data_IF_640684623125
#
_entry.id   IF_640684623125
#
_cell.length_a   1.000
_cell.length_b   1.000
_cell.length_c   1.000
_cell.angle_alpha   90.00
_cell.angle_beta   90.00
_cell.angle_gamma   90.00
#
_symmetry.space_group_name_H-M   'P 1'
#
loop_
_entity.id
_entity.type
_entity.pdbx_description
1 polymer ?
#
# COMPACT_ATOMS: atom_id res chain seq x y z
N UNK A 1 -0.27 -8.30 15.28
CA UNK A 1 -0.39 -7.22 15.30
C UNK A 1 0.02 -6.78 13.74
N UNK A 2 -0.97 -6.57 12.86
CA UNK A 2 -0.53 -6.32 11.15
C UNK A 2 -1.07 -4.58 10.84
N UNK A 3 -0.12 -4.32 10.57
CA UNK A 3 -0.09 -2.42 10.22
C UNK A 3 0.12 -2.39 8.68
N UNK A 4 -1.22 -2.14 8.24
CA UNK A 4 -0.79 -1.60 6.78
C UNK A 4 -0.93 -0.24 6.17
N UNK A 5 0.15 0.27 5.65
CA UNK A 5 -0.02 2.03 4.99
C UNK A 5 -0.26 2.08 3.47
N UNK A 6 -1.30 1.85 2.74
CA UNK A 6 -1.45 2.11 2.07
C UNK A 6 -2.23 3.39 1.23
N UNK A 7 -2.26 3.51 -0.07
CA UNK A 7 -2.41 4.84 -0.34
C UNK A 7 -1.00 5.20 -2.09
N UNK A 8 -1.79 6.48 -2.91
CA UNK A 8 -0.71 6.84 -3.80
C UNK A 8 0.28 7.07 -3.45
N UNK A 9 1.90 6.87 -4.64
CA UNK A 9 2.90 7.51 -4.06
C UNK A 9 3.16 8.83 -3.59
N UNK A 10 4.33 9.38 -2.98
CA UNK A 10 4.40 10.67 -2.49
C UNK A 10 3.91 10.90 -1.51
N UNK A 11 2.76 10.23 -0.85
CA UNK A 11 2.02 10.44 0.49
C UNK A 11 2.63 10.43 1.85
N UNK A 12 3.91 10.37 1.95
CA UNK A 12 4.63 9.43 3.42
C UNK A 12 4.07 8.00 3.78
N UNK A 13 3.54 7.48 3.31
CA UNK A 13 3.01 6.23 3.62
C UNK A 13 4.94 5.52 4.18
N UNK A 14 5.64 5.42 3.72
CA UNK A 14 7.40 4.70 3.93
C UNK A 14 7.63 5.38 5.28
N UNK A 15 7.68 6.70 5.42
CA UNK A 15 7.64 7.51 7.03
C UNK A 15 7.26 7.06 8.00
N UNK A 16 5.81 7.02 7.56
CA UNK A 16 4.72 6.13 8.79
C UNK A 16 5.16 4.63 8.90
N UNK A 17 5.51 4.29 8.10
CA UNK A 17 5.91 2.35 8.23
C UNK A 17 6.71 2.41 9.05
N UNK A 18 8.18 3.01 8.77
CA UNK A 18 9.17 3.36 9.51
C UNK A 18 8.96 3.33 10.59
N UNK A 19 8.20 4.74 11.13
CA UNK A 19 7.89 5.24 12.40
C UNK A 19 7.20 4.58 13.26
N UNK A 20 5.85 3.49 12.75
CA UNK A 20 5.27 2.47 13.63
C UNK A 20 5.95 1.10 13.39
N UNK A 21 7.14 1.06 12.71
CA UNK A 21 7.70 -0.05 12.84
C UNK A 21 8.85 -0.30 14.05
N UNK A 22 8.84 0.78 13.75
CA UNK A 22 10.68 1.65 15.08
C UNK A 22 9.69 1.92 16.67
N UNK A 23 8.73 2.21 16.44
CA UNK A 23 7.81 2.64 17.80
C UNK A 23 6.99 1.08 18.96
N UNK A 24 6.62 0.24 17.72
CA UNK A 24 5.83 -1.02 17.77
C UNK A 24 7.01 -2.01 17.72
N UNK A 25 8.07 -1.96 17.24
CA UNK A 25 8.51 -3.00 17.32
C UNK A 25 8.97 -4.23 16.58
N UNK A 26 8.02 -3.94 15.22
CA UNK A 26 7.15 -4.57 14.39
C UNK A 26 8.34 -4.57 13.14
N UNK A 27 8.45 -6.35 12.44
CA UNK A 27 9.12 -5.74 11.45
C UNK A 27 8.65 -5.07 10.04
N UNK A 28 9.60 -4.88 9.38
CA UNK A 28 8.74 -3.97 8.16
C UNK A 28 8.96 -4.53 7.19
N UNK A 29 8.05 -4.93 6.20
CA UNK A 29 7.67 -4.99 4.96
C UNK A 29 8.01 -3.91 3.98
N UNK A 30 9.16 -3.47 3.56
CA UNK A 30 9.64 -2.51 2.52
C UNK A 30 8.54 -2.52 1.36
N UNK A 31 8.41 -1.20 0.59
CA UNK A 31 7.68 -1.47 -0.73
C UNK A 31 8.33 -2.52 -1.87
N UNK A 32 7.82 -3.78 -2.17
CA UNK A 32 7.93 -4.24 -2.77
C UNK A 32 8.48 -4.24 -3.94
N UNK A 33 7.71 -2.98 -4.85
CA UNK A 33 7.76 -2.37 -5.86
C UNK A 33 9.32 -2.38 -6.45
N UNK A 34 10.12 -1.30 -5.77
CA UNK A 34 11.15 -0.86 -5.93
C UNK A 34 11.69 -2.14 -5.98
N UNK A 35 11.75 -3.37 -4.77
CA UNK A 35 12.66 -4.63 -5.24
C UNK A 35 12.69 -5.30 -6.21
N UNK A 36 11.63 -5.65 -6.84
CA UNK A 36 10.88 -6.53 -8.05
C UNK A 36 11.44 -5.32 -9.58
N UNK A 37 11.25 -4.25 -9.50
CA UNK A 37 11.84 -3.10 -10.76
C UNK A 37 13.52 -3.46 -10.58
N UNK A 38 14.01 -3.27 -9.64
CA UNK A 38 15.92 -3.31 -9.71
C UNK A 38 16.00 -5.10 -10.14
N UNK A 39 15.13 -6.10 -10.35
CA UNK A 39 15.44 -7.18 -10.80
C UNK A 39 15.11 -7.27 -12.19
N UNK A 40 14.17 -6.70 -12.76
CA UNK A 40 13.78 -6.61 -13.96
C UNK A 40 15.23 -5.73 -14.58
N UNK A 41 16.11 -5.14 -14.62
CA UNK A 41 17.09 -4.12 -15.11
C UNK A 41 16.73 -2.84 -16.13
N UNK A 42 14.84 -2.78 -15.50
CA UNK A 42 14.21 -1.63 -16.36
C UNK A 42 14.22 -0.12 -15.45
N UNK A 43 14.11 0.73 -15.97
CA UNK A 43 13.68 1.58 -15.57
C UNK A 43 12.01 2.02 -15.47
N UNK A 44 11.24 2.43 -14.81
CA UNK A 44 10.01 2.63 -14.39
C UNK A 44 9.59 3.41 -15.69
N UNK A 45 10.26 4.74 -16.30
CA UNK A 45 9.99 5.55 -17.76
C UNK A 45 9.79 4.31 -19.18
N UNK A 46 10.67 3.36 -19.10
CA UNK A 46 10.70 2.52 -19.70
C UNK A 46 9.38 1.42 -19.94
N UNK A 47 8.80 1.23 -18.48
CA UNK A 47 7.78 0.41 -18.29
C UNK A 47 6.65 1.31 -18.80
N UNK A 48 6.03 1.78 -18.36
CA UNK A 48 5.44 3.25 -19.17
C UNK A 48 5.01 3.05 -20.29
N UNK A 49 5.71 2.94 -21.53
CA UNK A 49 5.52 2.52 -22.76
C UNK A 49 5.55 1.19 -23.33
N UNK A 50 5.38 0.16 -22.34
CA UNK A 50 5.28 -1.16 -22.69
C UNK A 50 3.90 -2.03 -21.73
N UNK A 51 3.17 -1.99 -22.09
CA UNK A 51 1.65 -2.35 -21.39
C UNK A 51 1.46 -3.70 -21.00
N UNK A 52 2.35 -4.63 -21.40
CA UNK A 52 2.96 -6.13 -21.47
C UNK A 52 3.89 -6.16 -20.49
N UNK A 53 4.71 -5.54 -20.04
CA UNK A 53 6.05 -5.46 -19.12
C UNK A 53 5.19 -4.80 -18.10
N UNK A 54 4.51 -3.79 -18.05
CA UNK A 54 4.43 -3.22 -16.87
C UNK A 54 3.20 -3.95 -16.47
N UNK A 55 2.71 -4.91 -17.01
CA UNK A 55 1.53 -5.95 -16.75
C UNK A 55 2.35 -6.77 -15.74
N UNK A 56 3.30 -7.66 -16.74
CA UNK A 56 4.37 -8.79 -15.97
C UNK A 56 4.78 -7.90 -14.49
N UNK A 57 5.08 -6.99 -14.58
CA UNK A 57 5.91 -6.07 -14.01
C UNK A 57 4.81 -5.88 -12.55
N UNK A 58 3.69 -5.33 -12.35
CA UNK A 58 2.72 -5.29 -11.33
C UNK A 58 2.32 -6.95 -10.91
N UNK A 59 1.99 -8.34 -11.70
CA UNK A 59 1.78 -9.14 -11.22
C UNK A 59 3.13 -9.61 -10.60
N UNK A 60 4.26 -9.50 -10.94
CA UNK A 60 5.60 -10.16 -9.74
C UNK A 60 5.71 -9.31 -8.59
N UNK A 61 5.28 -7.93 -8.41
CA UNK A 61 4.99 -6.79 -7.33
C UNK A 61 3.95 -7.33 -6.46
N UNK A 62 2.65 -7.85 -6.71
CA UNK A 62 1.53 -8.53 -6.49
C UNK A 62 1.90 -9.85 -5.57
N UNK A 63 2.89 -10.90 -6.26
CA UNK A 63 3.23 -12.10 -6.01
C UNK A 63 3.79 -12.03 -4.64
N UNK A 64 5.42 -10.63 -4.80
CA UNK A 64 6.31 -10.41 -3.93
C UNK A 64 5.71 -10.11 -2.59
N UNK A 65 4.39 -8.90 -3.25
CA UNK A 65 3.54 -8.60 -1.71
C UNK A 65 3.31 -10.04 -0.86
N UNK A 66 2.54 -10.82 -1.40
CA UNK A 66 1.73 -11.77 -0.82
C UNK A 66 2.74 -12.84 -0.19
N UNK A 67 4.07 -13.25 -0.81
CA UNK A 67 4.85 -13.60 -0.12
C UNK A 67 6.06 -13.37 1.01
N UNK A 68 6.19 -12.02 0.69
CA UNK A 68 6.55 -10.70 2.23
C UNK A 68 5.84 -11.41 3.30
N UNK A 69 4.26 -11.31 3.14
CA UNK A 69 3.17 -10.97 4.30
C UNK A 69 3.57 -13.10 4.93
N UNK A 70 3.37 -13.91 4.08
CA UNK A 70 3.45 -14.78 4.25
C UNK A 70 4.24 -15.44 5.81
N UNK A 71 2.79 -16.24 6.44
CA UNK A 71 3.86 -16.50 7.83
C UNK A 71 4.04 -15.96 9.30
N UNK A 72 3.76 -14.26 8.60
CA UNK A 72 4.07 -13.34 9.66
C UNK A 72 2.87 -13.20 10.51
N UNK A 73 3.04 -13.28 11.49
CA UNK A 73 2.00 -12.77 12.40
C UNK A 73 1.69 -11.18 12.89
N UNK A 74 2.98 -10.40 12.83
CA UNK A 74 2.99 -9.40 13.30
C UNK A 74 4.07 -8.36 12.14
N UNK A 75 3.68 -7.36 11.98
CA UNK A 75 4.41 -6.46 11.19
C UNK A 75 3.54 -5.19 10.95
N UNK A 76 5.02 -4.52 10.19
CA UNK A 76 4.45 -3.43 9.56
C UNK A 76 4.83 -3.48 7.77
N UNK A 77 3.69 -3.07 6.66
CA UNK A 77 3.64 -3.15 5.87
C UNK A 77 3.60 -1.84 4.88
N UNK A 78 4.56 -1.39 4.12
CA UNK A 78 4.71 -0.13 3.08
C UNK A 78 3.74 -0.71 2.29
N UNK A 79 2.48 -0.78 1.85
CA UNK A 79 1.93 -0.95 0.43
C UNK A 79 1.15 -2.06 1.03
N UNK A 80 0.05 -2.80 0.52
CA UNK A 80 -0.87 -3.84 0.56
C UNK A 80 -1.12 -4.58 -1.09
N UNK A 81 -1.52 -5.40 -0.97
CA UNK A 81 -1.60 -6.71 -2.23
C UNK A 81 -2.46 -5.23 -3.16
N UNK A 82 -3.31 -5.02 -2.72
CA UNK A 82 -4.23 -3.86 -3.45
C UNK A 82 -4.22 -3.08 -4.05
N UNK A 83 -2.82 -2.12 -3.55
CA UNK A 83 -2.17 -0.64 -3.61
C UNK A 83 -1.90 -1.55 -5.40
N UNK A 84 -0.87 -2.51 -5.40
CA UNK A 84 -0.33 -2.72 -6.77
C UNK A 84 -1.62 -3.42 -7.87
N UNK A 85 -2.44 -3.79 -7.16
CA UNK A 85 -3.71 -3.77 -8.26
C UNK A 85 -4.30 -2.75 -8.43
N UNK A 86 -4.20 -1.28 -7.62
CA UNK A 86 -4.52 0.03 -8.28
C UNK A 86 -3.73 0.62 -9.29
N UNK A 87 -2.22 -0.01 -9.06
CA UNK A 87 -1.42 0.76 -10.60
C UNK A 87 -1.40 -0.81 -11.78
N UNK A 88 -1.91 -1.39 -11.80
CA UNK A 88 -2.39 -2.45 -12.35
C UNK A 88 -3.61 -2.21 -13.17
N UNK A 89 -4.66 -1.72 -12.66
CA UNK A 89 -6.05 -1.14 -13.32
C UNK A 89 -5.37 0.18 -14.05
N UNK A 90 -4.31 0.75 -13.67
CA UNK A 90 -4.04 2.54 -14.21
C UNK A 90 -3.20 2.49 -15.39
N UNK A 91 -2.47 1.50 -15.43
CA UNK A 91 -1.16 1.52 -16.10
C UNK A 91 -0.88 0.16 -16.68
N UNK A 92 -1.48 -1.18 -16.79
CA UNK A 92 -1.38 -2.22 -17.25
C UNK A 92 -2.83 -3.09 -17.69
N UNK A 93 -2.65 -4.31 -17.78
CA UNK A 93 -3.78 -5.06 -18.25
C UNK A 93 -4.11 -6.51 -17.52
N UNK A 94 -5.17 -7.16 -17.29
CA UNK A 94 -5.58 -8.17 -16.58
C UNK A 94 -5.85 -8.01 -15.22
N UNK A 95 -6.50 -6.53 -14.73
CA UNK A 95 -7.19 -6.89 -13.68
C UNK A 95 -8.20 -8.12 -13.14
N UNK A 96 -8.85 -7.71 -13.70
CA UNK A 96 -10.11 -8.98 -13.96
C UNK A 96 -10.10 -10.20 -13.43
N UNK A 97 -8.98 -10.47 -14.21
CA UNK A 97 -8.12 -12.13 -14.06
C UNK A 97 -7.59 -12.07 -12.47
N UNK A 98 -7.01 -11.49 -12.25
CA UNK A 98 -6.26 -10.87 -10.79
C UNK A 98 -7.37 -10.93 -9.78
N UNK A 99 -8.03 -10.19 -10.15
CA UNK A 99 -9.31 -10.19 -8.73
C UNK A 99 -10.08 -11.46 -8.68
N UNK A 100 -10.05 -12.07 -10.01
CA UNK A 100 -11.01 -13.17 -9.51
C UNK A 100 -10.23 -14.58 -9.03
N UNK A 101 -8.69 -14.50 -9.18
CA UNK A 101 -7.80 -15.57 -8.42
C UNK A 101 -7.61 -15.81 -7.46
N UNK A 102 -7.79 -17.10 -7.25
CA UNK A 102 -7.42 -17.54 -5.61
C UNK A 102 -6.98 -17.15 -4.98
N UNK A 103 -5.44 -16.54 -5.26
CA UNK A 103 -4.83 -15.69 -3.98
C UNK A 103 -5.30 -14.36 -3.83
N UNK A 104 -5.86 -13.53 -4.55
CA UNK A 104 -5.99 -12.02 -4.38
C UNK A 104 -7.66 -12.65 -3.44
N UNK A 105 -8.57 -13.60 -3.73
CA UNK A 105 -9.34 -13.42 -2.51
C UNK A 105 -9.40 -14.10 -1.22
N UNK A 106 -8.21 -14.90 -1.98
CA UNK A 106 -7.95 -15.76 -0.36
C UNK A 106 -7.48 -14.39 0.55
N UNK A 107 -6.33 -13.37 -0.24
CA UNK A 107 -5.64 -12.43 0.62
C UNK A 107 -6.88 -11.58 1.09
N UNK A 108 -7.47 -10.95 0.06
CA UNK A 108 -8.49 -10.03 0.79
C UNK A 108 -9.98 -10.61 1.72
N UNK A 109 -10.54 -11.94 1.65
CA UNK A 109 -11.00 -12.54 2.83
C UNK A 109 -10.06 -12.39 4.10
N UNK A 110 -9.20 -12.54 3.94
CA UNK A 110 -7.70 -13.06 4.92
C UNK A 110 -8.10 -11.58 5.95
N UNK A 111 -7.34 -10.40 5.14
CA UNK A 111 -7.44 -9.22 5.50
C UNK A 111 -8.51 -8.44 6.20
N UNK A 112 -9.95 -8.74 5.78
CA UNK A 112 -11.27 -8.43 6.09
C UNK A 112 -11.16 -8.97 7.37
N UNK A 113 -11.32 -10.52 7.85
CA UNK A 113 -11.05 -11.35 8.46
C UNK A 113 -10.22 -10.54 10.12
N UNK A 114 -9.22 -10.03 9.67
CA UNK A 114 -8.00 -9.93 10.76
C UNK A 114 -8.32 -8.36 10.98
N UNK A 115 -9.05 -7.83 10.27
CA UNK A 115 -9.94 -6.41 10.33
C UNK A 115 -10.91 -6.39 11.26
N UNK A 116 -11.98 -7.47 10.82
CA UNK A 116 -12.61 -7.53 12.62
C UNK A 116 -12.61 -8.04 13.44
N UNK A 117 -11.46 -9.23 13.28
CA UNK A 117 -11.07 -9.57 14.84
C UNK A 117 -9.84 -9.08 15.55
N UNK A 118 -10.05 -7.21 15.03
CA UNK A 118 -8.94 -6.15 15.66
C UNK A 118 -7.52 -6.49 16.35
N UNK A 119 -7.00 -7.43 15.20
CA UNK A 119 -5.62 -8.08 14.95
C UNK A 119 -4.99 -7.13 13.35
N UNK A 120 -5.43 -6.30 12.60
CA UNK A 120 -5.15 -5.71 11.63
C UNK A 120 -5.62 -4.62 11.70
N UNK A 121 -5.00 -3.52 11.20
CA UNK A 121 -5.53 -1.60 10.82
C UNK A 121 -4.87 -1.42 9.73
N UNK A 122 -5.65 -0.88 8.89
CA UNK A 122 -5.46 -0.50 7.10
C UNK A 122 -5.16 1.29 7.36
N UNK A 123 -3.83 2.04 7.36
CA UNK A 123 -4.09 3.28 7.02
C UNK A 123 -4.43 3.75 5.87
N UNK A 124 -5.06 4.43 5.11
CA UNK A 124 -5.17 4.85 4.42
C UNK A 124 -4.74 6.42 3.61
N UNK A 125 -3.50 6.67 3.70
CA UNK A 125 -2.51 7.41 2.94
C UNK A 125 -3.31 8.38 1.84
N UNK A 126 -3.73 9.48 2.22
CA UNK A 126 -4.58 10.31 1.29
C UNK A 126 -3.15 11.49 0.79
N UNK A 127 -3.50 11.46 -0.65
CA UNK A 127 -2.87 12.66 -0.99
C UNK A 127 -2.83 14.21 0.17
N UNK A 128 -1.86 14.87 0.06
CA UNK A 128 -2.12 16.44 0.60
C UNK A 128 -1.45 17.07 -0.77
N UNK A 129 -1.84 18.43 -1.27
CA UNK A 129 -1.27 18.81 -2.52
C UNK A 129 -0.02 20.15 -1.38
N UNK A 130 0.39 19.87 -0.55
CA UNK A 130 1.32 20.45 -0.02
C UNK A 130 2.28 19.97 0.32
N UNK A 131 2.07 18.22 0.11
CA UNK A 131 3.27 17.64 0.47
C UNK A 131 3.41 16.05 -0.10
N UNK A 132 2.98 16.68 -1.66
CA UNK A 132 3.43 16.20 -3.15
C UNK A 132 4.65 16.63 -3.25
N UNK A 133 5.92 16.11 -3.19
CA UNK A 133 7.19 16.11 -3.49
C UNK A 133 7.33 15.17 -4.44
N UNK A 134 8.46 15.00 -5.10
CA UNK A 134 9.37 14.03 -6.14
C UNK A 134 10.24 13.37 -5.01
N UNK A 135 10.00 12.04 -5.04
CA UNK A 135 10.35 10.79 -4.53
C UNK A 135 11.83 10.80 -4.79
N UNK A 136 12.33 11.37 -5.69
CA UNK A 136 13.99 11.11 -6.64
C UNK A 136 13.78 10.28 -6.72
N UNK A 137 12.84 9.11 -7.33
CA UNK A 137 12.63 7.77 -7.69
C UNK A 137 12.09 8.02 -9.32
N UNK A 138 11.38 9.67 -9.52
CA UNK A 138 11.33 9.69 -10.74
C UNK A 138 11.92 10.98 -11.12
N UNK A 139 12.16 11.35 -12.13
CA UNK A 139 12.98 12.14 -12.80
C UNK A 139 12.04 13.88 -12.39
N UNK A 140 13.10 14.77 -12.51
CA UNK A 140 12.50 15.85 -11.78
C UNK A 140 11.42 16.21 -12.94
N UNK A 141 10.18 17.03 -11.78
CA UNK A 141 9.28 17.19 -12.81
C UNK A 141 8.35 16.07 -13.09
N UNK A 142 8.16 14.79 -13.07
CA UNK A 142 7.21 13.33 -13.54
C UNK A 142 6.01 13.62 -12.30
N UNK A 143 6.23 14.25 -11.21
CA UNK A 143 5.15 13.90 -10.02
C UNK A 143 3.80 14.64 -11.01
N UNK A 144 2.85 13.59 -11.83
CA UNK A 144 1.79 14.08 -11.78
C UNK A 144 0.63 14.04 -10.72
N UNK A 145 0.37 15.23 -10.45
CA UNK A 145 -0.78 15.52 -9.22
C UNK A 145 -1.55 14.66 -9.48
N UNK A 146 -2.45 14.61 -10.81
CA UNK A 146 -3.94 13.93 -11.43
C UNK A 146 -3.20 12.74 -11.45
N UNK A 147 -2.38 11.94 -11.79
CA UNK A 147 -1.80 10.29 -11.69
C UNK A 147 -1.92 9.94 -9.96
N UNK A 148 -1.56 11.32 -9.25
CA UNK A 148 -1.72 10.32 -7.48
C UNK A 148 -3.18 10.22 -7.50
N UNK A 149 -3.94 11.32 -7.81
CA UNK A 149 -5.52 11.41 -7.02
C UNK A 149 -5.98 10.14 -7.98
N UNK A 150 -5.60 9.89 -8.91
CA UNK A 150 -6.30 8.81 -9.63
C UNK A 150 -5.72 7.42 -8.95
N UNK A 151 -4.48 7.20 -8.89
CA UNK A 151 -3.96 6.35 -7.72
C UNK A 151 -4.94 6.43 -6.36
N UNK A 152 -4.94 7.35 -5.69
CA UNK A 152 -5.82 7.28 -4.33
C UNK A 152 -7.01 6.63 -4.72
N UNK A 153 -8.04 7.23 -5.77
CA UNK A 153 -8.99 6.87 -6.50
C UNK A 153 -9.22 5.47 -6.71
N UNK A 154 -8.20 4.69 -7.23
CA UNK A 154 -8.11 3.18 -7.19
C UNK A 154 -7.69 2.74 -5.93
N UNK A 155 -7.08 3.03 -5.09
CA UNK A 155 -7.08 2.28 -3.72
C UNK A 155 -8.47 2.50 -2.71
N UNK A 156 -9.00 3.86 -3.39
CA UNK A 156 -10.16 3.84 -2.43
C UNK A 156 -11.40 2.80 -2.85
N UNK A 157 -11.66 2.73 -4.10
CA UNK A 157 -12.42 1.70 -4.78
C UNK A 157 -11.86 0.08 -4.31
N UNK A 158 -10.52 -0.30 -4.01
CA UNK A 158 -10.22 -1.99 -3.49
C UNK A 158 -10.79 -1.93 -2.50
N UNK A 159 -10.74 -0.86 -1.78
CA UNK A 159 -11.04 -0.97 -0.41
C UNK A 159 -12.52 -1.48 -0.48
N UNK A 160 -13.39 -0.15 -0.86
CA UNK A 160 -14.61 -0.63 -0.74
C UNK A 160 -15.07 -1.59 -1.75
N UNK A 161 -14.45 -2.53 -2.81
CA UNK A 161 -14.63 -3.84 -3.12
C UNK A 161 -14.92 -4.63 -1.80
N UNK A 162 -14.08 -4.94 -1.60
CA UNK A 162 -13.85 -5.74 -0.38
C UNK A 162 -14.60 -5.62 1.30
N UNK A 163 -14.68 -4.66 1.31
CA UNK A 163 -15.41 -3.81 2.39
C UNK A 163 -14.24 -3.72 3.35
N UNK A 164 -13.22 -3.93 3.28
CA UNK A 164 -12.08 -3.33 4.01
C UNK A 164 -12.09 -1.98 4.73
N UNK A 165 -12.62 -2.21 5.91
CA UNK A 165 -12.24 -1.20 7.08
C UNK A 165 -11.03 -0.46 7.25
N UNK A 166 -10.60 0.74 7.48
CA UNK A 166 -9.39 1.94 7.29
C UNK A 166 -9.72 2.82 7.81
N UNK A 167 -8.36 3.41 8.14
CA UNK A 167 -8.61 4.58 9.38
C UNK A 167 -7.97 5.70 7.67
N UNK A 168 -8.73 6.82 7.69
CA UNK A 168 -8.20 7.48 6.60
C UNK A 168 -7.05 8.77 7.27
N UNK A 169 -6.20 8.91 6.44
CA UNK A 169 -4.81 9.95 7.05
C UNK A 169 -4.79 11.30 5.92
N UNK A 170 -5.63 12.23 6.49
CA UNK A 170 -5.89 13.36 5.44
C UNK A 170 -5.02 14.56 6.35
N UNK A 171 -4.27 14.70 7.06
CA UNK A 171 -3.63 15.27 8.04
C UNK A 171 -2.43 16.09 6.33
N UNK A 172 -1.95 17.19 6.82
CA UNK A 172 -0.52 17.59 6.38
C UNK A 172 0.53 17.53 7.50
N UNK A 173 0.49 17.60 8.71
CA UNK A 173 1.45 17.46 9.38
C UNK A 173 2.12 16.20 9.98
N UNK A 174 3.17 15.88 9.84
CA UNK A 174 3.40 14.34 10.20
C UNK A 174 3.71 14.11 11.77
N UNK A 175 3.33 15.22 12.84
CA UNK A 175 2.95 14.81 13.70
C UNK A 175 1.49 14.69 14.40
N UNK A 176 0.89 14.65 13.73
CA UNK A 176 -0.67 14.81 13.20
C UNK A 176 -1.08 13.43 12.54
N UNK A 177 -0.23 13.08 11.99
CA UNK A 177 -0.42 11.58 11.20
C UNK A 177 -0.14 10.90 12.47
N UNK A 178 1.13 10.90 12.79
CA UNK A 178 1.94 9.80 13.85
C UNK A 178 0.94 9.82 14.97
N UNK A 179 0.34 10.72 15.57
CA UNK A 179 -0.67 10.79 16.67
C UNK A 179 -2.03 10.12 16.07
N UNK A 180 -2.66 10.02 15.11
CA UNK A 180 -3.46 9.24 14.63
C UNK A 180 -3.55 7.90 14.43
N UNK A 181 -2.12 7.63 14.15
CA UNK A 181 -1.61 6.04 14.29
C UNK A 181 -1.69 5.38 15.73
N UNK A 182 -0.45 6.15 16.73
CA UNK A 182 -0.63 5.88 17.87
C UNK A 182 -2.04 5.94 18.84
N UNK A 183 -3.01 6.56 18.59
CA UNK A 183 -4.26 6.25 18.80
C UNK A 183 -4.67 5.20 18.27
N UNK A 184 -4.80 5.07 17.47
CA UNK A 184 -5.50 3.84 16.73
C UNK A 184 -4.74 2.35 16.99
N UNK A 185 -3.70 2.38 17.33
CA UNK A 185 -3.01 1.01 18.02
C UNK A 185 -3.15 0.54 19.17
N UNK A 186 -3.48 2.29 20.00
CA UNK A 186 -3.69 1.81 21.11
C UNK A 186 -5.24 1.18 21.66
N UNK A 187 -6.13 1.77 20.70
CA UNK A 187 -7.37 0.99 20.62
C UNK A 187 -7.29 -0.50 20.71
N UNK A 188 -6.25 -0.67 19.76
CA UNK A 188 -6.37 -2.55 19.66
C UNK A 188 -5.90 -2.79 20.93
N UNK A 189 -4.83 -2.61 21.77
CA UNK A 189 -4.56 -2.73 22.72
C UNK A 189 -5.64 -3.24 23.98
N UNK A 190 -6.80 -2.33 23.52
CA UNK A 190 -7.70 -2.50 24.73
C UNK A 190 -8.32 -3.45 24.70
N UNK A 191 -8.92 -3.84 23.75
CA UNK A 191 -9.97 -4.82 23.04
C UNK A 191 -9.48 -6.43 23.55
N UNK A 192 -8.71 -6.78 23.84
CA UNK A 192 -7.97 -7.74 24.24
C UNK A 192 -8.24 -7.63 26.25
N UNK A 193 -9.08 -7.22 26.61
CA UNK A 193 -9.03 -7.57 28.20
C UNK A 193 -10.45 -8.20 28.41
#
# INVERSE_FOLDING_TARGET
MKLYFVGAHSTGKTTLARYASTTYKLPLIAETARTELAKMERRFDELRVDVAATTSYQFAVFRAQLRAEHGLLRFVSDRAFFDNLAYLASHGNGLRNVLQSKPCRDAATRMRREIDDGTCRVFFVRPHAALLKSDGFRAEGDLNVADVFRIDGMVAFMLELWDLRYVPIEGCAMRERQRLVDETVSGMSGARR
#
